data_IF_156176157654
#
_entry.id   IF_156176157654
#
_cell.length_a   1.000
_cell.length_b   1.000
_cell.length_c   1.000
_cell.angle_alpha   90.00
_cell.angle_beta   90.00
_cell.angle_gamma   90.00
#
_symmetry.space_group_name_H-M   'P 1'
#
loop_
_entity.id
_entity.type
_entity.pdbx_description
1 polymer ?
#
# COMPACT_ATOMS: atom_id res chain seq x y z
N UNK A 1 3.87 -5.26 21.60
CA UNK A 1 3.15 -5.56 20.47
C UNK A 1 2.84 -4.78 19.36
N UNK A 2 2.88 -3.87 18.78
CA UNK A 2 2.89 -2.82 17.92
C UNK A 2 4.43 -2.98 16.97
N UNK A 3 5.48 -3.07 17.70
CA UNK A 3 6.85 -2.94 17.29
C UNK A 3 7.15 -4.68 16.70
N UNK A 4 6.60 -5.31 17.28
CA UNK A 4 6.60 -6.52 16.48
C UNK A 4 6.06 -6.75 15.42
N UNK A 5 4.79 -6.09 14.67
CA UNK A 5 4.07 -5.90 13.74
C UNK A 5 5.07 -4.57 12.77
N UNK A 6 5.64 -3.69 13.54
CA UNK A 6 6.22 -2.94 12.13
C UNK A 6 7.47 -3.83 11.78
N UNK A 7 8.10 -4.76 12.49
CA UNK A 7 9.46 -5.15 12.21
C UNK A 7 8.98 -6.78 11.36
N UNK A 8 8.16 -6.88 11.72
CA UNK A 8 7.72 -8.53 10.34
C UNK A 8 8.05 -9.20 11.38
N UNK A 9 8.17 -9.30 12.80
CA UNK A 9 7.96 -10.30 13.72
C UNK A 9 6.87 -11.17 13.97
N UNK A 10 6.03 -10.56 13.61
CA UNK A 10 4.46 -10.99 13.72
C UNK A 10 4.26 -12.24 12.60
N UNK A 11 3.93 -13.68 12.73
CA UNK A 11 3.53 -14.66 12.16
C UNK A 11 2.35 -14.63 11.55
N UNK A 12 1.18 -13.78 11.05
CA UNK A 12 0.15 -14.06 10.98
C UNK A 12 -0.60 -15.30 10.89
N UNK A 13 -0.05 -16.08 9.73
CA UNK A 13 -0.46 -17.60 9.61
C UNK A 13 -0.38 -18.27 11.18
N UNK A 14 -0.30 -17.86 11.80
CA UNK A 14 -0.81 -18.39 13.77
C UNK A 14 -2.09 -18.11 13.74
N UNK A 15 -2.71 -17.11 13.15
CA UNK A 15 -4.00 -16.39 13.28
C UNK A 15 -5.28 -17.45 13.03
N UNK A 16 -5.89 -18.15 13.16
CA UNK A 16 -6.84 -18.70 12.17
C UNK A 16 -8.33 -18.14 13.16
N UNK A 17 -8.43 -17.04 12.06
CA UNK A 17 -9.40 -16.06 12.30
C UNK A 17 -10.51 -16.78 11.59
N UNK A 18 -11.79 -17.20 12.44
CA UNK A 18 -12.55 -17.82 11.51
C UNK A 18 -13.39 -17.14 10.81
N UNK A 19 -12.83 -17.22 9.60
CA UNK A 19 -12.92 -16.52 8.20
C UNK A 19 -14.77 -17.20 7.67
N UNK A 20 -15.75 -16.03 7.00
CA UNK A 20 -16.82 -16.45 6.63
C UNK A 20 -16.54 -16.16 5.17
N UNK A 21 -17.80 -16.79 4.17
CA UNK A 21 -17.28 -16.46 2.84
C UNK A 21 -17.58 -15.29 2.39
N UNK A 22 -18.22 -14.36 2.94
CA UNK A 22 -18.67 -13.04 2.76
C UNK A 22 -17.60 -12.03 3.39
N UNK A 23 -16.53 -12.16 3.92
CA UNK A 23 -15.64 -11.19 4.49
C UNK A 23 -15.09 -10.75 3.28
N UNK A 24 -14.80 -9.48 3.36
CA UNK A 24 -13.79 -8.92 2.35
C UNK A 24 -12.76 -8.38 2.87
N UNK A 25 -12.11 -8.45 2.30
CA UNK A 25 -10.50 -8.24 2.87
C UNK A 25 -9.75 -6.91 2.00
N UNK A 26 -10.12 -6.00 2.93
CA UNK A 26 -9.08 -4.42 2.64
C UNK A 26 -7.27 -4.59 2.32
N UNK A 27 -6.86 -4.80 1.62
CA UNK A 27 -5.53 -5.41 1.46
C UNK A 27 -4.93 -3.89 0.85
N UNK A 28 -3.45 -3.79 1.52
CA UNK A 28 -2.53 -3.26 0.82
C UNK A 28 -1.07 -3.31 1.44
N UNK A 29 -0.09 -2.53 0.52
CA UNK A 29 1.23 -2.80 1.37
C UNK A 29 1.02 -1.71 2.38
N UNK A 30 2.03 -1.39 3.21
CA UNK A 30 2.18 -0.30 3.95
C UNK A 30 2.01 1.07 3.55
N UNK A 31 1.04 2.09 4.29
CA UNK A 31 1.21 3.05 4.40
C UNK A 31 0.60 3.93 2.50
N UNK A 32 -0.70 2.96 1.84
CA UNK A 32 -0.79 2.68 0.65
C UNK A 32 -1.98 3.45 0.64
N UNK A 33 -2.51 4.04 1.93
CA UNK A 33 -3.69 5.01 1.99
C UNK A 33 -5.15 4.11 2.31
N UNK A 34 -4.85 2.41 3.25
CA UNK A 34 -5.64 1.84 3.52
C UNK A 34 -6.55 2.24 5.08
N UNK A 35 -6.07 2.90 5.52
CA UNK A 35 -6.67 3.72 6.69
C UNK A 35 -7.87 4.76 5.79
N UNK A 36 -6.94 5.48 5.20
CA UNK A 36 -8.14 6.69 4.35
C UNK A 36 -9.31 5.66 3.69
N UNK A 37 -9.24 4.98 3.03
CA UNK A 37 -10.27 3.55 2.12
C UNK A 37 -11.06 3.25 3.80
N UNK A 38 -10.65 2.93 4.59
CA UNK A 38 -11.96 2.22 5.85
C UNK A 38 -12.68 3.41 6.21
N UNK A 39 -11.97 4.59 6.39
CA UNK A 39 -12.89 5.83 6.89
C UNK A 39 -14.17 6.13 5.76
N UNK A 40 -13.36 6.25 4.22
CA UNK A 40 -14.44 6.47 2.92
C UNK A 40 -15.75 5.45 3.39
N UNK A 41 -15.37 3.82 3.47
CA UNK A 41 -16.14 2.98 3.34
C UNK A 41 -16.68 3.07 4.53
N UNK A 42 -16.27 3.23 5.89
CA UNK A 42 -17.00 3.45 6.87
C UNK A 42 -17.93 4.52 6.97
N UNK A 43 -18.08 5.63 6.53
CA UNK A 43 -19.01 6.62 6.15
C UNK A 43 -19.58 6.43 5.61
N UNK A 44 -19.44 5.34 4.57
CA UNK A 44 -20.47 4.98 3.30
C UNK A 44 -21.44 4.46 3.89
N UNK A 45 -21.32 3.29 4.86
CA UNK A 45 -22.00 2.03 5.41
C UNK A 45 -22.86 2.84 6.93
N UNK A 46 -22.18 3.87 7.00
CA UNK A 46 -22.93 4.47 8.58
C UNK A 46 -23.24 5.19 8.50
N UNK A 47 -24.22 6.34 7.45
CA UNK A 47 -24.44 7.67 7.29
C UNK A 47 -25.13 8.14 8.23
N UNK A 48 -25.25 9.31 9.01
CA UNK A 48 -25.40 10.17 9.81
C UNK A 48 -24.57 9.48 11.61
N UNK A 49 -23.56 8.82 11.27
CA UNK A 49 -22.74 8.59 12.34
C UNK A 49 -21.20 8.79 11.70
N UNK A 50 -20.65 9.72 11.30
CA UNK A 50 -19.40 9.74 10.67
C UNK A 50 -18.22 9.21 12.03
N UNK A 51 -17.32 8.31 10.84
CA UNK A 51 -16.35 7.35 11.92
C UNK A 51 -14.93 8.07 12.06
N UNK A 52 -14.69 7.46 13.28
CA UNK A 52 -13.38 8.12 14.15
C UNK A 52 -12.50 7.72 14.27
N UNK A 53 -11.12 8.06 14.35
CA UNK A 53 -10.25 6.92 14.99
C UNK A 53 -10.58 5.96 16.16
N UNK A 54 -11.23 6.11 17.13
CA UNK A 54 -11.87 5.17 17.82
C UNK A 54 -12.63 4.06 17.61
N UNK A 55 -13.70 3.95 16.35
CA UNK A 55 -14.96 3.45 15.90
C UNK A 55 -14.27 2.65 14.95
N UNK A 56 -13.47 2.83 13.94
CA UNK A 56 -13.07 2.62 12.80
C UNK A 56 -12.89 0.59 13.03
N UNK A 57 -12.08 0.75 14.40
CA UNK A 57 -11.70 -0.85 14.41
C UNK A 57 -12.99 -1.56 14.79
N UNK A 58 -14.43 -1.15 14.82
CA UNK A 58 -15.70 -1.79 14.70
C UNK A 58 -16.13 -1.41 13.68
N UNK A 59 -15.69 -1.06 13.04
CA UNK A 59 -16.54 -1.23 11.21
C UNK A 59 -15.59 -1.73 10.04
N UNK A 60 -14.36 -1.58 10.45
CA UNK A 60 -13.62 -2.29 9.47
C UNK A 60 -12.04 -2.66 10.12
N UNK A 61 -12.09 -4.05 11.23
CA UNK A 61 -11.48 -4.15 12.31
C UNK A 61 -9.66 -4.59 11.75
N UNK A 62 -8.51 -3.75 11.59
CA UNK A 62 -7.95 -4.69 11.49
C UNK A 62 -7.57 -5.57 12.21
N UNK A 63 -6.74 -6.81 11.45
CA UNK A 63 -6.37 -8.12 11.36
C UNK A 63 -5.31 -8.33 12.46
N UNK A 64 -5.04 -7.57 13.02
CA UNK A 64 -3.56 -7.21 13.97
C UNK A 64 -3.70 -7.01 15.04
N UNK A 65 -5.13 -6.51 15.27
CA UNK A 65 -5.26 -5.63 16.52
C UNK A 65 -6.42 -6.32 16.96
N UNK A 66 -7.52 -6.29 16.21
CA UNK A 66 -8.58 -7.08 17.31
C UNK A 66 -8.29 -8.46 17.27
N UNK A 67 -9.45 -9.13 18.32
CA UNK A 67 -9.39 -10.23 18.98
C UNK A 67 -10.12 -11.44 18.01
N UNK A 68 -9.76 -12.31 18.11
CA UNK A 68 -10.17 -13.45 17.89
C UNK A 68 -11.85 -13.72 17.90
N UNK A 69 -12.20 -13.74 19.42
CA UNK A 69 -13.45 -13.55 19.82
C UNK A 69 -14.23 -12.59 19.64
N UNK A 70 -13.86 -11.31 19.05
CA UNK A 70 -14.70 -10.39 18.71
C UNK A 70 -15.12 -10.52 17.09
N UNK A 71 -14.52 -11.12 16.25
CA UNK A 71 -14.60 -11.23 14.88
C UNK A 71 -15.65 -11.70 15.25
N UNK A 72 -16.29 -12.89 15.77
CA UNK A 72 -17.71 -13.49 15.74
C UNK A 72 -18.40 -12.70 15.98
N UNK A 73 -19.09 -11.19 17.02
CA UNK A 73 -19.83 -10.31 16.87
C UNK A 73 -19.87 -9.03 15.59
N UNK A 74 -18.82 -9.44 14.94
CA UNK A 74 -19.47 -8.51 13.63
C UNK A 74 -20.12 -9.34 12.82
N UNK A 75 -21.24 -8.11 12.18
CA UNK A 75 -22.34 -7.94 11.54
C UNK A 75 -21.31 -8.58 10.41
N UNK A 76 -22.32 -9.15 9.50
CA UNK A 76 -21.95 -9.62 7.82
C UNK A 76 -22.45 -8.92 6.92
N UNK A 77 -21.76 -8.11 5.36
CA UNK A 77 -20.11 -8.96 5.66
C UNK A 77 -19.39 -8.03 6.48
N UNK A 78 -18.25 -8.77 6.51
CA UNK A 78 -17.25 -8.20 7.04
C UNK A 78 -16.00 -7.38 6.39
N UNK A 79 -15.73 -6.44 6.50
CA UNK A 79 -14.80 -5.79 6.20
C UNK A 79 -13.66 -5.52 6.84
N UNK A 80 -12.34 -6.28 6.01
CA UNK A 80 -11.04 -6.57 7.68
C UNK A 80 -9.68 -5.95 6.67
N UNK A 81 -9.41 -5.41 7.41
CA UNK A 81 -8.21 -4.52 6.74
C UNK A 81 -6.84 -5.48 7.38
N UNK A 82 -6.18 -6.08 6.03
CA UNK A 82 -4.81 -6.52 6.19
C UNK A 82 -3.37 -6.28 5.39
N UNK A 83 -2.43 -6.47 5.47
CA UNK A 83 -1.04 -6.23 5.38
C UNK A 83 -0.59 -7.69 4.70
N UNK A 84 -1.12 -8.69 4.58
CA UNK A 84 -0.29 -9.70 4.71
C UNK A 84 -0.09 -9.93 3.19
N UNK A 85 0.63 -10.57 2.89
CA UNK A 85 1.10 -11.20 0.94
C UNK A 85 -0.12 -12.26 0.88
N UNK A 86 -0.34 -12.53 -0.35
CA UNK A 86 -1.45 -13.25 -1.06
C UNK A 86 -1.60 -14.58 -0.16
N UNK A 87 -2.80 -14.59 0.36
CA UNK A 87 -3.76 -15.57 1.16
C UNK A 87 -4.84 -16.17 0.19
N UNK A 88 -4.65 -17.42 -0.41
CA UNK A 88 -5.54 -18.41 -0.68
C UNK A 88 -6.87 -18.13 -0.07
N UNK A 89 -6.94 -17.73 0.80
CA UNK A 89 -8.57 -17.77 1.79
C UNK A 89 -9.36 -16.64 2.00
N UNK A 90 -8.25 -15.38 0.93
CA UNK A 90 -8.91 -14.11 0.86
C UNK A 90 -9.71 -14.02 -0.58
N UNK A 91 -11.43 -14.60 -0.69
CA UNK A 91 -11.89 -14.98 -1.17
C UNK A 91 -12.83 -13.51 -1.84
N UNK A 92 -12.69 -12.51 -1.54
CA UNK A 92 -13.27 -11.22 -1.85
C UNK A 92 -11.85 -10.15 -1.33
N UNK A 93 -11.69 -9.50 -2.52
CA UNK A 93 -10.36 -8.36 -2.24
C UNK A 93 -10.56 -7.02 -2.78
N UNK A 94 -10.44 -5.91 -1.90
CA UNK A 94 -10.08 -4.60 -2.09
C UNK A 94 -8.92 -4.76 -2.34
N UNK A 95 -7.85 -4.56 -3.20
CA UNK A 95 -6.58 -4.08 -2.97
C UNK A 95 -6.13 -2.71 -3.09
N UNK A 96 -5.44 -2.52 -2.86
CA UNK A 96 -4.78 -0.47 -2.80
C UNK A 96 -3.59 -0.66 -3.16
N UNK A 97 -3.26 -0.50 -4.52
CA UNK A 97 -1.74 -0.10 -4.86
C UNK A 97 -1.37 1.37 -5.01
N UNK A 98 -0.10 1.99 -4.60
CA UNK A 98 0.54 2.77 -4.15
C UNK A 98 1.59 3.22 -5.46
N UNK A 99 2.30 4.39 -5.48
CA UNK A 99 3.80 4.30 -6.26
C UNK A 99 4.56 4.63 -5.01
N UNK A 100 5.45 3.32 -5.02
CA UNK A 100 6.32 2.96 -3.98
C UNK A 100 7.42 3.66 -3.63
N UNK A 101 7.63 4.94 -4.37
CA UNK A 101 8.76 6.09 -4.12
C UNK A 101 7.49 6.89 -2.89
N UNK A 102 6.28 7.36 -3.06
CA UNK A 102 5.19 8.13 -2.65
C UNK A 102 5.51 7.18 -1.54
N UNK A 103 5.59 5.97 -1.33
CA UNK A 103 5.24 4.79 0.32
C UNK A 103 6.19 4.96 0.34
N UNK A 104 7.69 5.01 0.06
CA UNK A 104 8.79 5.28 0.99
C UNK A 104 9.30 6.52 1.61
N UNK A 105 8.83 7.35 1.23
CA UNK A 105 8.27 8.90 2.06
C UNK A 105 7.33 8.79 2.79
N UNK A 106 6.16 8.07 2.36
CA UNK A 106 5.25 7.92 3.55
C UNK A 106 5.98 6.76 4.79
N UNK A 107 6.30 6.00 4.43
CA UNK A 107 7.09 5.02 5.47
C UNK A 107 7.79 5.34 6.23
N UNK A 108 8.96 6.41 5.92
CA UNK A 108 9.63 6.96 6.71
C UNK A 108 9.53 7.98 7.61
N UNK A 109 8.47 8.74 7.37
CA UNK A 109 7.82 9.58 8.53
C UNK A 109 7.10 8.99 9.82
N UNK A 110 6.18 7.96 9.39
CA UNK A 110 5.81 6.64 10.11
C UNK A 110 6.74 6.32 10.83
N UNK A 111 7.57 5.66 9.89
CA UNK A 111 8.99 4.97 11.23
C UNK A 111 9.31 5.53 12.51
N UNK A 112 9.57 7.67 11.86
CA UNK A 112 9.74 7.97 12.73
C UNK A 112 8.61 8.57 13.56
N UNK A 113 7.40 8.63 13.39
CA UNK A 113 6.53 8.52 14.71
C UNK A 113 6.44 7.56 15.33
N UNK A 114 6.69 6.56 14.80
CA UNK A 114 6.73 5.21 16.06
C UNK A 114 8.08 5.18 17.06
N UNK A 115 9.21 5.56 16.51
CA UNK A 115 10.45 6.08 17.32
C UNK A 115 10.98 4.72 16.48
N UNK A 116 10.97 4.34 15.31
CA UNK A 116 11.42 3.08 14.79
C UNK A 116 13.20 3.86 13.98
N UNK A 117 13.07 5.09 13.66
CA UNK A 117 14.03 5.50 13.15
C UNK A 117 14.28 6.95 14.37
N UNK A 118 15.10 8.04 14.61
CA UNK A 118 15.15 8.83 15.09
C UNK A 118 15.43 10.11 14.01
N UNK A 119 15.51 10.98 14.47
CA UNK A 119 15.48 12.48 13.46
C UNK A 119 16.67 12.40 12.56
N UNK A 120 17.70 11.93 12.72
CA UNK A 120 18.58 12.39 12.39
C UNK A 120 19.31 11.27 11.19
N UNK A 121 18.24 10.08 11.37
CA UNK A 121 18.03 9.31 10.20
C UNK A 121 18.04 9.89 8.83
N UNK A 122 19.17 9.85 7.75
CA UNK A 122 18.32 10.46 6.54
C UNK A 122 17.38 10.15 5.44
N UNK A 123 16.34 10.13 4.99
CA UNK A 123 15.49 10.20 4.21
C UNK A 123 16.25 8.61 2.77
N UNK A 124 17.26 9.67 2.37
CA UNK A 124 17.66 8.90 1.34
C UNK A 124 18.42 8.14 1.50
N UNK A 125 19.08 7.58 2.62
CA UNK A 125 19.48 6.35 3.22
C UNK A 125 18.64 5.54 3.41
N UNK A 126 17.40 5.87 3.78
CA UNK A 126 16.10 5.34 4.27
C UNK A 126 15.68 4.51 2.63
N UNK A 127 15.44 5.11 1.92
CA UNK A 127 14.72 5.31 0.89
C UNK A 127 15.61 4.10 -0.47
N UNK A 128 17.20 4.44 -0.11
CA UNK A 128 18.20 3.92 -1.11
C UNK A 128 18.45 2.36 -0.86
N UNK A 129 18.45 1.90 0.83
CA UNK A 129 18.83 1.19 1.63
C UNK A 129 17.89 0.00 2.41
N UNK A 130 17.13 0.65 3.05
CA UNK A 130 16.21 -0.26 4.17
C UNK A 130 14.90 -0.22 3.49
N UNK A 131 14.34 0.71 2.91
CA UNK A 131 12.91 0.35 2.05
C UNK A 131 13.25 -0.66 1.02
N UNK A 132 14.44 -0.71 0.48
CA UNK A 132 14.36 -1.87 -1.02
C UNK A 132 14.53 -2.88 -0.32
N UNK A 133 14.93 -3.05 1.51
CA UNK A 133 14.94 -4.38 1.73
C UNK A 133 14.32 -4.78 2.68
N UNK A 134 13.04 -4.08 2.60
CA UNK A 134 11.87 -4.76 3.55
C UNK A 134 12.22 -4.47 4.89
N UNK A 135 12.96 -3.39 5.36
CA UNK A 135 13.32 -2.97 6.77
C UNK A 135 12.10 -1.78 7.17
N UNK A 136 11.25 -2.10 8.36
CA UNK A 136 10.66 -1.51 9.02
C UNK A 136 9.20 -1.88 8.33
N UNK A 137 9.30 -3.03 7.29
CA UNK A 137 7.60 -3.49 7.11
C UNK A 137 7.45 -4.40 6.91
N UNK A 138 8.72 -5.72 6.82
CA UNK A 138 9.08 -6.80 7.10
C UNK A 138 9.07 -7.54 5.83
N UNK A 139 8.98 -6.91 4.55
CA UNK A 139 8.75 -7.48 3.14
C UNK A 139 8.70 -6.06 2.32
N UNK A 140 9.10 -6.00 1.09
CA UNK A 140 9.52 -5.40 0.05
C UNK A 140 8.43 -5.16 -0.21
N UNK A 141 8.33 -3.73 -1.04
CA UNK A 141 6.76 -3.53 -1.84
C UNK A 141 6.77 -4.31 -3.32
N UNK A 142 7.83 -4.80 -3.41
CA UNK A 142 7.64 -5.68 -4.88
C UNK A 142 7.49 -7.08 -4.28
N UNK A 143 7.87 -7.86 -3.34
CA UNK A 143 7.62 -9.04 -3.06
C UNK A 143 5.70 -9.25 -2.79
N UNK A 144 5.20 -7.47 -1.96
CA UNK A 144 3.48 -7.83 -1.33
C UNK A 144 3.12 -7.55 -2.46
N UNK A 145 3.08 -6.58 -3.42
CA UNK A 145 2.56 -6.40 -5.07
C UNK A 145 2.56 -7.57 -5.49
N UNK A 146 3.51 -7.98 -5.77
CA UNK A 146 3.82 -9.50 -6.79
C UNK A 146 3.35 -10.53 -6.18
N UNK A 147 3.02 -10.61 -4.80
CA UNK A 147 2.38 -11.70 -4.17
C UNK A 147 0.62 -11.86 -4.76
N UNK A 148 0.62 -10.77 -4.88
CA UNK A 148 -1.38 -10.41 -5.20
C UNK A 148 -1.16 -10.31 -6.55
N UNK A 149 -0.59 -9.13 -7.65
CA UNK A 149 -0.71 -9.26 -8.83
C UNK A 149 -0.14 -9.80 -9.96
N UNK A 150 1.04 -10.60 -9.28
CA UNK A 150 1.88 -11.36 -10.27
C UNK A 150 1.38 -12.84 -9.79
N UNK A 151 0.76 -13.35 -9.28
CA UNK A 151 1.23 -14.49 -8.76
C UNK A 151 -0.36 -15.39 -9.62
N UNK A 152 0.10 -16.59 -10.35
CA UNK A 152 -0.31 -17.13 -11.13
C UNK A 152 -1.72 -17.73 -10.50
N UNK A 153 -1.49 -17.95 -8.95
CA UNK A 153 -2.87 -18.83 -8.78
C UNK A 153 -4.00 -18.05 -8.34
N UNK A 154 -4.19 -15.91 -8.35
CA UNK A 154 -4.30 -15.07 -8.36
C UNK A 154 -5.60 -14.53 -9.58
N UNK A 155 -4.15 -14.57 -10.46
CA UNK A 155 -3.93 -14.47 -12.35
C UNK A 155 -3.83 -15.43 -13.11
N UNK A 156 -4.18 -16.29 -13.37
CA UNK A 156 -4.10 -17.06 -14.35
C UNK A 156 -3.57 -16.65 -15.63
N UNK A 157 -4.13 -15.31 -15.97
CA UNK A 157 -3.57 -14.39 -17.03
C UNK A 157 -2.23 -14.56 -17.14
N UNK A 158 -1.41 -14.17 -15.69
CA UNK A 158 0.15 -14.06 -15.64
C UNK A 158 0.72 -15.13 -15.43
N UNK A 159 0.62 -16.38 -15.60
CA UNK A 159 0.55 -17.82 -15.95
C UNK A 159 1.52 -18.01 -17.42
N UNK A 160 2.90 -18.19 -17.21
CA UNK A 160 3.58 -18.28 -18.73
C UNK A 160 4.00 -17.01 -19.32
N UNK A 161 3.98 -15.73 -18.73
CA UNK A 161 4.64 -14.56 -19.06
C UNK A 161 5.68 -14.37 -18.54
N UNK A 162 6.84 -14.54 -19.11
CA UNK A 162 8.46 -14.64 -19.22
C UNK A 162 8.49 -13.64 -18.59
N UNK A 163 9.50 -12.73 -17.67
CA UNK A 163 9.81 -11.57 -17.00
C UNK A 163 10.27 -10.85 -18.28
N UNK A 164 11.14 -11.49 -19.22
CA UNK A 164 11.39 -10.80 -20.47
C UNK A 164 10.64 -10.16 -21.42
N UNK A 165 9.10 -10.99 -22.03
CA UNK A 165 8.61 -10.90 -22.76
C UNK A 165 6.98 -9.72 -22.87
N UNK A 166 7.32 -8.74 -21.35
CA UNK A 166 5.61 -8.36 -21.07
C UNK A 166 6.07 -6.91 -21.51
N UNK A 167 6.92 -6.19 -22.07
CA UNK A 167 7.68 -4.73 -22.18
C UNK A 167 7.10 -4.28 -23.75
N UNK A 168 5.79 -4.87 -24.32
CA UNK A 168 5.24 -4.29 -25.52
C UNK A 168 3.64 -3.89 -24.39
N UNK A 169 3.87 -2.51 -24.83
CA UNK A 169 2.46 -1.49 -24.69
C UNK A 169 1.37 -1.30 -24.29
N UNK A 170 0.82 -2.90 -23.84
CA UNK A 170 -0.69 -2.70 -22.96
C UNK A 170 -0.29 -3.06 -21.55
N UNK A 171 -0.13 -2.13 -20.62
CA UNK A 171 -0.41 -2.28 -19.21
C UNK A 171 -1.64 -3.20 -18.96
N UNK A 172 -1.04 -4.00 -17.79
CA UNK A 172 -2.07 -4.88 -17.27
C UNK A 172 -3.81 -3.47 -17.21
N UNK A 173 -4.61 -3.98 -17.78
CA UNK A 173 -5.62 -3.19 -18.05
C UNK A 173 -6.53 -3.50 -16.50
N UNK A 174 -5.94 -2.46 -15.77
CA UNK A 174 -6.46 -2.61 -14.35
C UNK A 174 -7.99 -2.77 -13.94
N UNK A 175 -8.70 -1.79 -15.30
CA UNK A 175 -10.35 -1.62 -14.63
C UNK A 175 -11.00 -3.69 -15.18
N UNK A 176 -10.06 -4.19 -15.76
CA UNK A 176 -11.30 -5.60 -16.45
C UNK A 176 -10.47 -6.77 -15.42
N UNK A 177 -9.97 -6.48 -14.29
CA UNK A 177 -9.47 -7.35 -13.39
C UNK A 177 -10.69 -7.69 -11.97
N UNK A 178 -11.79 -7.91 -13.09
CA UNK A 178 -12.78 -8.23 -12.06
C UNK A 178 -13.03 -9.53 -11.69
N UNK A 179 -12.72 -10.63 -12.30
CA UNK A 179 -13.15 -12.12 -11.68
C UNK A 179 -11.20 -12.84 -12.00
N UNK A 180 -10.65 -12.96 -10.42
CA UNK A 180 -9.98 -13.69 -10.14
C UNK A 180 -10.10 -15.19 -10.56
N UNK A 181 -9.24 -16.30 -10.96
CA UNK A 181 -9.49 -17.72 -10.91
C UNK A 181 -9.88 -18.19 -9.55
N UNK A 182 -10.79 -18.83 -9.90
CA UNK A 182 -10.96 -19.95 -8.89
C UNK A 182 -12.42 -19.27 -7.39
N UNK A 183 -12.88 -18.66 -8.68
CA UNK A 183 -14.12 -18.15 -7.62
C UNK A 183 -14.01 -16.76 -6.72
N UNK A 184 -12.73 -16.07 -7.19
CA UNK A 184 -12.49 -14.90 -6.22
C UNK A 184 -13.07 -13.84 -6.85
N UNK A 185 -13.14 -12.48 -5.86
CA UNK A 185 -13.82 -11.32 -6.09
C UNK A 185 -12.56 -11.01 -6.04
N UNK A 186 -12.21 -9.75 -6.80
CA UNK A 186 -11.11 -8.77 -6.48
C UNK A 186 -11.11 -7.44 -7.56
N UNK A 187 -11.05 -6.25 -6.24
CA UNK A 187 -11.10 -4.80 -6.88
C UNK A 187 -9.78 -4.60 -7.06
N UNK A 188 -9.22 -3.78 -8.08
CA UNK A 188 -7.56 -3.31 -7.99
C UNK A 188 -8.48 -1.80 -8.12
N UNK A 189 -7.39 -0.85 -6.94
CA UNK A 189 -7.77 0.71 -6.86
C UNK A 189 -6.43 1.36 -6.61
N UNK A 190 -5.88 1.99 -7.56
CA UNK A 190 -4.78 3.44 -7.12
C UNK A 190 -4.84 3.93 -6.43
N UNK A 191 -3.83 4.14 -5.42
CA UNK A 191 -4.36 5.29 -4.45
C UNK A 191 -4.00 6.53 -4.95
N UNK A 192 -3.80 6.60 -6.16
CA UNK A 192 -3.85 8.45 -6.98
C UNK A 192 -4.96 8.94 -7.22
N UNK A 193 -5.70 7.26 -8.21
CA UNK A 193 -7.43 7.42 -8.81
C UNK A 193 -8.21 7.57 -7.56
N UNK A 194 -7.71 7.03 -6.50
CA UNK A 194 -8.72 7.35 -5.12
C UNK A 194 -8.52 8.76 -4.76
N UNK A 195 -7.38 9.43 -4.70
CA UNK A 195 -7.15 10.80 -4.37
C UNK A 195 -7.97 11.79 -5.44
N UNK A 196 -7.61 11.29 -6.62
CA UNK A 196 -7.93 12.20 -7.63
C UNK A 196 -9.56 12.54 -7.80
N UNK A 197 -10.27 11.56 -7.55
CA UNK A 197 -11.80 11.20 -8.27
C UNK A 197 -12.10 10.05 -6.68
N UNK A 198 -12.19 10.29 -5.28
CA UNK A 198 -12.54 9.65 -4.17
C UNK A 198 -14.12 9.12 -4.67
N UNK A 199 -14.92 10.02 -4.91
CA UNK A 199 -16.22 9.72 -5.33
C UNK A 199 -16.60 8.60 -6.91
N UNK A 200 -15.76 8.66 -7.39
CA UNK A 200 -15.97 7.20 -8.44
C UNK A 200 -14.75 5.97 -8.05
N UNK A 201 -14.22 6.55 -7.02
CA UNK A 201 -13.40 5.03 -6.13
C UNK A 201 -14.59 4.68 -5.71
N UNK A 202 -15.19 5.28 -4.64
CA UNK A 202 -16.13 4.84 -3.55
C UNK A 202 -17.31 4.08 -4.33
N UNK A 203 -17.65 4.71 -5.74
CA UNK A 203 -18.74 4.09 -5.96
C UNK A 203 -18.29 2.60 -6.74
N UNK A 204 -17.13 2.73 -7.65
CA UNK A 204 -16.70 1.12 -7.88
C UNK A 204 -16.77 0.38 -6.72
N UNK A 205 -16.06 0.39 -5.52
CA UNK A 205 -16.16 0.07 -4.01
C UNK A 205 -17.56 -0.11 -4.02
N UNK A 206 -18.43 0.35 -3.96
CA UNK A 206 -20.03 0.07 -4.05
C UNK A 206 -20.34 -0.58 -4.67
N UNK A 207 -20.00 -0.81 -5.84
CA UNK A 207 -20.55 -1.83 -6.75
C UNK A 207 -20.12 -3.26 -6.64
N UNK A 208 -18.56 -3.32 -6.03
CA UNK A 208 -17.87 -4.82 -5.76
C UNK A 208 -18.88 -5.40 -4.49
N UNK A 209 -18.96 -3.86 -3.57
CA UNK A 209 -19.93 -4.73 -2.37
C UNK A 209 -21.19 -5.04 -2.44
N UNK A 210 -21.77 -4.57 -3.38
CA UNK A 210 -23.64 -4.76 -4.10
C UNK A 210 -24.23 -4.40 -3.14
N UNK A 211 -23.49 -3.06 -2.98
CA UNK A 211 -24.16 -1.58 -2.29
C UNK A 211 -25.52 -0.90 -3.29
N UNK A 212 -26.40 -0.79 -2.53
CA UNK A 212 -27.11 0.50 -3.46
C UNK A 212 -26.91 1.62 -2.69
N UNK A 213 -26.22 2.62 -3.44
CA UNK A 213 -25.71 3.76 -2.58
C UNK A 213 -26.26 5.01 -3.46
N UNK A 214 -26.76 5.88 -2.43
CA UNK A 214 -26.66 7.19 -3.21
C UNK A 214 -25.87 8.28 -3.93
N UNK A 215 -25.86 9.09 -5.09
CA UNK A 215 -24.62 10.21 -5.01
C UNK A 215 -24.29 10.99 -3.07
N UNK A 216 -25.72 11.65 -3.06
CA UNK A 216 -25.33 12.03 -1.78
C UNK A 216 -25.12 11.32 -0.56
N UNK A 217 -25.06 9.54 -0.19
CA UNK A 217 -24.29 9.40 0.66
C UNK A 217 -22.41 9.03 0.16
N UNK A 218 -22.49 8.68 -1.34
CA UNK A 218 -20.99 8.89 -1.78
C UNK A 218 -20.77 10.35 -1.10
N UNK A 219 -20.88 11.57 -1.77
CA UNK A 219 -20.77 13.17 -1.45
C UNK A 219 -20.45 12.90 0.25
N UNK A 220 -21.32 12.62 0.77
CA UNK A 220 -21.29 12.53 2.22
C UNK A 220 -20.25 11.69 2.85
N UNK A 221 -19.66 10.26 2.69
CA UNK A 221 -18.94 9.55 3.39
C UNK A 221 -17.34 10.75 2.35
N UNK A 222 -17.23 10.97 1.32
CA UNK A 222 -16.13 11.53 0.66
C UNK A 222 -16.13 12.79 1.99
N UNK A 223 -16.67 13.61 2.03
CA UNK A 223 -17.18 14.68 2.39
C UNK A 223 -16.12 14.61 4.13
N UNK A 224 -16.91 13.66 5.18
CA UNK A 224 -16.91 12.90 6.65
C UNK A 224 -15.11 12.24 6.08
N UNK A 225 -14.61 12.03 5.11
CA UNK A 225 -13.26 11.17 5.12
C UNK A 225 -12.04 12.20 4.15
N UNK A 226 -12.75 13.75 4.87
CA UNK A 226 -11.30 14.16 4.29
C UNK A 226 -10.39 14.54 5.30
N UNK A 227 -9.11 14.77 4.31
CA UNK A 227 -7.61 14.71 5.27
C UNK A 227 -7.79 15.87 5.96
N UNK A 228 -8.78 17.00 5.97
CA UNK A 228 -8.74 18.15 7.09
C UNK A 228 -9.57 17.71 8.45
N UNK A 229 -10.89 16.71 7.82
CA UNK A 229 -11.42 15.96 9.00
C UNK A 229 -10.76 15.29 9.79
N UNK A 230 -10.02 14.13 8.79
CA UNK A 230 -9.29 13.10 9.54
C UNK A 230 -7.67 13.83 10.10
N UNK A 231 -7.40 14.39 10.10
CA UNK A 231 -6.34 15.47 11.35
C UNK A 231 -7.23 15.58 12.40
N UNK A 232 -8.22 16.71 12.24
CA UNK A 232 -8.97 16.72 13.33
C UNK A 232 -9.31 15.85 14.41
N UNK A 233 -10.29 14.73 13.58
CA UNK A 233 -10.16 13.31 14.66
C UNK A 233 -8.64 12.74 14.96
N UNK A 234 -7.57 12.75 14.40
CA UNK A 234 -6.03 12.11 14.52
C UNK A 234 -6.07 13.26 15.96
N UNK A 235 -6.54 14.86 16.36
CA UNK A 235 -5.86 15.34 17.07
C UNK A 235 -6.65 14.80 18.24
N UNK A 236 -7.85 15.06 18.27
CA UNK A 236 -8.73 14.78 19.38
C UNK A 236 -8.86 13.01 19.96
N UNK A 237 -8.86 11.88 19.23
CA UNK A 237 -8.40 10.32 19.19
C UNK A 237 -7.28 9.87 19.48
N UNK A 238 -5.63 10.99 19.26
CA UNK A 238 -4.56 10.70 19.40
C UNK A 238 -4.32 9.63 20.67
N UNK A 239 -4.94 9.76 22.05
CA UNK A 239 -4.43 9.44 23.13
C UNK A 239 -5.31 8.00 23.16
N UNK A 240 -6.59 8.20 22.39
CA UNK A 240 -6.73 6.75 22.55
C UNK A 240 -6.81 5.50 21.45
N UNK A 241 -6.49 6.21 20.67
CA UNK A 241 -6.44 5.22 18.96
C UNK A 241 -4.66 4.55 19.39
N UNK A 242 -4.82 2.81 19.34
CA UNK A 242 -3.57 2.42 19.23
C UNK A 242 -2.27 2.52 17.99
N UNK A 243 -2.98 3.35 17.09
CA UNK A 243 -1.48 3.70 16.46
C UNK A 243 -1.30 5.01 16.40
N UNK A 244 -1.71 6.03 17.43
CA UNK A 244 -1.37 7.58 17.83
C UNK A 244 -0.84 7.35 19.80
N UNK A 245 -1.42 6.49 20.25
CA UNK A 245 -1.42 7.20 21.56
C UNK A 245 -0.31 7.06 22.44
N UNK A 246 0.87 5.98 22.07
CA UNK A 246 2.13 5.85 22.00
C UNK A 246 3.32 6.06 21.10
N UNK A 247 3.12 7.09 20.48
CA UNK A 247 3.46 7.43 19.52
C UNK A 247 3.98 9.35 19.52
N UNK A 248 4.93 9.44 18.76
CA UNK A 248 5.08 11.06 18.58
C UNK A 248 4.07 11.70 18.39
N UNK A 249 3.81 13.20 19.09
CA UNK A 249 2.63 13.86 19.00
C UNK A 249 3.27 15.33 17.94
N UNK A 250 4.17 15.39 17.46
CA UNK A 250 4.74 16.62 16.93
C UNK A 250 4.80 15.61 15.02
N UNK A 251 4.30 14.62 14.62
CA UNK A 251 4.62 13.98 13.37
C UNK A 251 2.69 12.95 13.74
N UNK A 252 2.53 14.05 12.63
CA UNK A 252 0.79 13.56 12.35
C UNK A 252 1.11 11.92 11.60
N UNK A 253 -0.04 11.29 12.12
CA UNK A 253 -0.32 10.00 11.12
C UNK A 253 -0.96 10.45 9.57
N UNK A 254 -2.09 11.07 9.55
CA UNK A 254 -2.69 11.88 8.66
C UNK A 254 -1.61 13.19 7.81
N UNK A 255 -0.85 12.71 7.16
CA UNK A 255 0.10 14.08 7.13
C UNK A 255 -0.49 14.50 5.62
N UNK A 256 0.48 14.91 4.18
CA UNK A 256 -0.47 15.40 3.26
C UNK A 256 -1.38 15.18 2.61
N UNK A 257 -1.54 14.43 2.25
CA UNK A 257 -2.91 13.51 1.58
C UNK A 257 -2.39 13.46 -0.01
N UNK A 258 -1.64 13.75 -0.35
CA UNK A 258 -1.25 14.15 -1.28
C UNK A 258 -0.22 12.80 -2.54
N UNK A 259 -0.62 12.86 -3.76
CA UNK A 259 0.26 12.30 -4.86
C UNK A 259 1.78 12.55 -5.28
N UNK A 260 2.63 12.04 -5.48
CA UNK A 260 3.97 12.29 -6.14
C UNK A 260 4.95 13.87 -5.25
N UNK A 261 4.77 13.32 -3.84
CA UNK A 261 5.59 14.00 -2.77
C UNK A 261 7.12 13.58 -3.10
N UNK A 262 7.16 12.37 -3.41
CA UNK A 262 8.75 11.89 -4.24
C UNK A 262 9.42 12.99 -4.94
N UNK A 263 8.51 13.70 -5.96
CA UNK A 263 9.68 13.93 -6.76
C UNK A 263 10.34 15.30 -6.02
N UNK A 264 9.97 15.96 -4.73
CA UNK A 264 10.47 16.92 -4.27
C UNK A 264 11.05 16.13 -2.70
N UNK A 265 10.85 14.90 -2.72
CA UNK A 265 11.31 14.45 -0.97
C UNK A 265 12.59 13.30 -0.89
N UNK A 266 12.78 12.97 -2.29
CA UNK A 266 13.72 12.01 -2.56
C UNK A 266 14.57 12.48 -3.71
N UNK A 267 15.87 12.78 -3.24
CA UNK A 267 17.27 12.60 -4.70
C UNK A 267 16.61 11.49 -5.26
N UNK A 268 17.31 11.86 -6.26
CA UNK A 268 17.98 11.49 -8.14
C UNK A 268 18.05 9.97 -7.88
N UNK A 269 19.06 10.09 -7.42
CA UNK A 269 19.60 8.69 -7.11
C UNK A 269 18.77 7.25 -6.90
N UNK A 270 18.09 8.30 -4.76
CA UNK A 270 17.41 7.46 -4.40
C UNK A 270 16.30 6.79 -5.72
N UNK A 271 15.55 7.64 -5.98
CA UNK A 271 14.71 7.85 -7.14
C UNK A 271 14.93 6.74 -8.08
N UNK A 272 16.51 6.82 -8.75
CA UNK A 272 16.85 5.47 -9.56
C UNK A 272 17.08 4.35 -8.85
N UNK A 273 17.54 4.40 -8.09
CA UNK A 273 17.57 3.05 -7.55
C UNK A 273 16.34 1.93 -7.64
N UNK A 274 15.26 2.77 -6.59
CA UNK A 274 13.46 2.15 -6.43
C UNK A 274 13.45 1.67 -7.77
N UNK A 275 13.79 2.95 -9.32
CA UNK A 275 13.37 2.29 -10.83
C UNK A 275 14.05 0.98 -11.18
N UNK A 276 15.38 1.11 -10.73
CA UNK A 276 16.27 0.27 -11.22
C UNK A 276 16.02 -1.51 -10.73
N UNK A 277 15.63 -1.37 -9.30
CA UNK A 277 15.02 -2.41 -9.19
C UNK A 277 13.34 -2.98 -9.03
N UNK A 278 12.40 -2.04 -9.42
CA UNK A 278 11.69 -2.24 -9.31
C UNK A 278 10.26 -1.56 -10.16
N UNK A 279 11.01 -0.98 -11.67
CA UNK A 279 10.56 -0.18 -12.47
C UNK A 279 9.69 -0.36 -13.43
N UNK A 280 9.69 -2.40 -13.96
CA UNK A 280 8.96 -3.02 -14.40
C UNK A 280 8.01 -3.30 -13.74
N UNK A 281 7.61 -3.76 -12.45
CA UNK A 281 6.13 -3.57 -11.98
C UNK A 281 5.98 -2.28 -11.63
N UNK A 282 6.42 -1.17 -11.25
CA UNK A 282 5.42 -0.11 -11.55
C UNK A 282 4.94 0.38 -12.30
N UNK A 283 5.47 0.31 -14.16
CA UNK A 283 5.11 0.49 -15.37
C UNK A 283 4.04 -0.41 -15.36
N UNK A 284 4.01 -1.25 -14.92
CA UNK A 284 2.72 -2.57 -15.43
C UNK A 284 1.82 -2.20 -14.44
N UNK A 285 1.92 -1.40 -14.05
CA UNK A 285 0.88 -0.28 -12.37
C UNK A 285 0.21 0.77 -13.28
N UNK A 286 1.23 1.12 -14.46
CA UNK A 286 1.00 2.66 -14.81
C UNK A 286 1.32 3.56 -14.05
N UNK A 287 2.59 3.42 -13.29
CA UNK A 287 3.65 4.31 -12.53
C UNK A 287 4.34 4.67 -14.15
N UNK A 288 4.62 6.30 -14.19
CA UNK A 288 5.93 6.27 -14.96
C UNK A 288 7.23 6.45 -14.22
N UNK A 289 8.34 6.37 -15.14
CA UNK A 289 9.37 6.35 -14.25
C UNK A 289 9.83 8.05 -14.79
N UNK A 290 10.84 8.04 -13.82
CA UNK A 290 11.68 9.75 -14.21
C UNK A 290 12.04 9.44 -15.29
N UNK A 291 12.39 10.14 -15.77
CA UNK A 291 13.38 10.69 -17.39
C UNK A 291 15.17 11.01 -16.53
N UNK A 292 15.61 10.13 -16.84
CA UNK A 292 17.21 9.46 -16.23
C UNK A 292 17.71 10.55 -17.51
N UNK A 293 18.00 11.35 -17.86
CA UNK A 293 19.04 11.84 -18.66
C UNK A 293 19.99 10.93 -19.03
N UNK A 294 20.29 10.54 -20.72
CA UNK A 294 21.11 9.90 -21.27
C UNK A 294 22.21 9.81 -20.80
N UNK A 295 22.99 10.92 -20.07
CA UNK A 295 23.93 11.16 -19.85
C UNK A 295 24.50 10.73 -18.29
N UNK A 296 23.62 9.88 -17.61
CA UNK A 296 23.28 8.99 -16.20
C UNK A 296 23.80 7.87 -16.71
N UNK A 297 23.51 7.57 -17.68
CA UNK A 297 23.31 6.22 -17.96
C UNK A 297 25.11 5.70 -18.67
N UNK A 298 26.26 6.21 -19.04
CA UNK A 298 27.40 6.23 -19.40
C UNK A 298 28.15 6.28 -18.68
N UNK A 299 27.88 7.01 -17.38
CA UNK A 299 29.29 7.06 -16.25
C UNK A 299 28.97 5.80 -15.50
N UNK A 300 28.10 4.71 -15.61
CA UNK A 300 28.03 3.31 -14.94
C UNK A 300 28.38 2.35 -15.52
N UNK A 301 28.68 2.51 -16.85
CA UNK A 301 29.55 1.54 -17.71
C UNK A 301 31.21 1.07 -16.85
N UNK A 302 31.00 0.31 -16.21
CA UNK A 302 32.75 -0.31 -15.64
C UNK A 302 34.02 0.22 -16.76
N UNK A 303 34.44 0.78 -15.86
CA UNK A 303 35.82 0.41 -17.33
C UNK A 303 36.75 -0.85 -17.43
N UNK A 304 36.70 -0.72 -18.33
CA UNK A 304 37.31 -2.11 -18.84
C UNK A 304 38.78 -2.29 -18.36
N UNK A 305 39.08 -3.09 -17.94
CA UNK A 305 40.75 -3.02 -17.15
C UNK A 305 41.86 -2.71 -18.25
N UNK A 306 42.80 -1.53 -18.17
CA UNK A 306 43.39 -1.56 -19.49
C UNK A 306 44.25 -2.82 -19.26
N UNK A 307 44.50 -3.28 -20.29
CA UNK A 307 45.76 -4.35 -20.32
C UNK A 307 47.04 -3.81 -21.02
N UNK A 308 48.11 -3.64 -19.97
CA UNK A 308 49.31 -3.37 -20.25
C UNK A 308 49.71 -4.60 -20.45
N UNK A 309 49.76 -4.67 -22.10
CA UNK A 309 50.85 -6.20 -22.73
C UNK A 309 52.06 -4.95 -22.34
N UNK A 310 53.16 -5.84 -21.72
CA UNK A 310 54.85 -5.54 -22.27
C UNK A 310 54.94 -7.15 -22.27
N UNK A 311 55.39 -7.46 -23.51
CA UNK A 311 56.14 -8.44 -24.23
C UNK A 311 57.46 -8.00 -24.50
N UNK A 312 58.52 -8.32 -23.51
CA UNK A 312 59.65 -8.52 -23.61
C UNK A 312 60.64 -9.54 -24.12
N UNK A 313 60.90 -9.67 -25.54
CA UNK A 313 61.61 -10.37 -25.54
C UNK A 313 63.17 -10.30 -24.88
N UNK A 314 64.00 -11.51 -24.41
CA UNK A 314 65.48 -11.39 -24.54
C UNK A 314 65.33 -12.67 -23.79
#
# INVERSE_FOLDING_TARGET
MFLGYVLGRYKPAERAIPMRADDIFLVSFFKSGNTWTRFLLGNLLNPGRPVTFESIERTSPDIYQFQYRDYGRLASPRIIKSHECFDPRYRRVIYIVRDPRDVAVSLYHFLRKIGTIDDTFPLATYASEWFLRGKGSGRTWREHVGSWLLNPRNFPEVAGLEPASRCTGDGLKLDELGACGHGRQFLLLRYEDLLSNPGASLARMSKFLNLDVSAEQISYAVEQSSASRMRGLEQKDRDQWFMTKHTRKDINFVREARAEQWRTALPRESVAKIESQWGRTMQLLGYGLAEHSVEDAVRSECPLPKTTGHIGFS
#
